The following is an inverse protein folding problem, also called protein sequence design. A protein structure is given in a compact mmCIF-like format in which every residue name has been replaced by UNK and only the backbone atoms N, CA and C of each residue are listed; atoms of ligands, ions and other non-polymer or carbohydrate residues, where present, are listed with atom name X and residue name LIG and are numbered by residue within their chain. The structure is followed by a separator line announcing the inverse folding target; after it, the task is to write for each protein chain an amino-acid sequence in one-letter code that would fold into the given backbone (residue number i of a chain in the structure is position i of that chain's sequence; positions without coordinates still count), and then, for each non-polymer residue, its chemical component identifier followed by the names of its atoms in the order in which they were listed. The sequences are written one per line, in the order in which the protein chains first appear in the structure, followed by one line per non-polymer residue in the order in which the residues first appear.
data_IF_020496931823
#
_entry.id   IF_020496931823
#
_cell.length_a   1.000
_cell.length_b   1.000
_cell.length_c   1.000
_cell.angle_alpha   90.00
_cell.angle_beta   90.00
_cell.angle_gamma   90.00
#
_symmetry.space_group_name_H-M   'P 1'
#
loop_
_entity.id
_entity.type
_entity.pdbx_description
1 polymer ?
#
# COMPACT_ATOMS: atom_id res chain seq x y z
N UNK A 1 -4.91 -14.74 6.10
CA UNK A 1 -4.70 -13.98 4.26
C UNK A 1 -6.41 -14.42 3.92
N UNK A 2 -7.47 -13.84 3.54
CA UNK A 2 -8.79 -14.28 2.90
C UNK A 2 -8.42 -14.07 1.50
N UNK A 3 -8.35 -15.47 0.90
CA UNK A 3 -8.49 -16.11 -0.11
C UNK A 3 -9.60 -14.72 -1.13
N UNK A 4 -9.31 -13.99 -1.73
CA UNK A 4 -9.77 -13.62 -2.84
C UNK A 4 -9.51 -13.03 -4.76
N UNK A 5 -10.57 -13.01 -5.24
CA UNK A 5 -10.13 -12.79 -6.31
C UNK A 5 -11.09 -11.78 -7.35
N UNK A 6 -10.69 -11.03 -8.34
CA UNK A 6 -11.91 -10.36 -9.34
C UNK A 6 -12.26 -11.70 -10.28
N UNK A 7 -13.91 -11.22 -10.48
CA UNK A 7 -14.57 -11.62 -11.79
C UNK A 7 -14.47 -11.16 -12.96
N UNK A 8 -14.42 -11.44 -14.00
CA UNK A 8 -14.85 -10.76 -15.10
C UNK A 8 -15.86 -10.49 -15.32
N UNK A 9 -16.41 -9.07 -15.74
CA UNK A 9 -17.23 -8.12 -15.70
C UNK A 9 -17.73 -8.64 -17.79
N UNK A 10 -18.83 -9.42 -17.32
CA UNK A 10 -19.76 -9.92 -18.63
C UNK A 10 -20.71 -8.71 -18.86
N UNK A 11 -20.55 -7.47 -18.92
CA UNK A 11 -21.84 -6.35 -18.88
C UNK A 11 -21.20 -5.33 -19.96
N UNK A 12 -22.22 -4.93 -20.62
CA UNK A 12 -21.83 -3.35 -21.04
C UNK A 12 -21.62 -1.96 -20.19
N UNK A 13 -21.67 -2.26 -19.09
CA UNK A 13 -21.90 -1.32 -17.60
C UNK A 13 -20.46 -1.26 -16.96
N UNK A 14 -20.02 -0.53 -16.51
CA UNK A 14 -18.70 0.18 -16.12
C UNK A 14 -19.06 -0.83 -14.25
N UNK A 15 -18.12 -1.35 -14.10
CA UNK A 15 -18.14 -2.15 -12.48
C UNK A 15 -17.65 -1.03 -11.37
N UNK A 16 -17.87 -0.09 -10.93
CA UNK A 16 -16.92 0.88 -9.75
C UNK A 16 -17.35 -0.04 -8.68
N UNK A 17 -15.58 -0.15 -7.42
CA UNK A 17 -15.70 -0.44 -6.59
C UNK A 17 -14.48 0.41 -5.42
N UNK A 18 -14.47 0.46 -4.42
CA UNK A 18 -13.72 1.01 -3.53
C UNK A 18 -13.14 -0.35 -2.38
N UNK A 19 -12.13 -0.27 -2.04
CA UNK A 19 -11.31 -1.03 -0.90
C UNK A 19 -10.85 0.26 -0.15
N UNK A 20 -11.53 -0.12 1.20
CA UNK A 20 -10.66 0.59 2.37
C UNK A 20 -10.16 -0.23 3.31
N UNK A 21 -9.06 0.20 3.42
CA UNK A 21 -8.38 -0.89 4.66
C UNK A 21 -8.25 -0.40 6.01
N UNK A 22 -8.54 -0.57 7.41
CA UNK A 22 -8.27 -0.26 8.37
C UNK A 22 -7.06 -0.64 9.29
N UNK A 23 -5.98 -0.40 9.70
CA UNK A 23 -5.71 -0.63 10.41
C UNK A 23 -4.94 -0.33 11.88
N UNK A 24 -3.83 -0.93 12.99
CA UNK A 24 -3.94 0.25 14.10
C UNK A 24 -2.50 0.91 12.94
N UNK A 25 -1.77 1.69 14.13
CA UNK A 25 -1.13 2.86 13.00
C UNK A 25 0.38 1.95 13.78
N UNK A 26 0.02 1.25 15.23
CA UNK A 26 1.09 0.36 15.45
C UNK A 26 2.01 -0.70 14.38
N UNK A 27 1.40 -0.87 13.33
CA UNK A 27 1.46 -2.01 12.39
C UNK A 27 2.40 -1.22 11.44
N UNK A 28 3.65 -1.66 10.82
CA UNK A 28 4.01 -0.85 9.96
C UNK A 28 3.50 -0.42 8.41
N UNK A 29 3.59 0.44 7.93
CA UNK A 29 3.14 1.17 6.84
C UNK A 29 4.18 1.95 6.29
N UNK A 30 3.94 3.07 5.45
CA UNK A 30 4.48 3.68 4.42
C UNK A 30 4.49 5.36 4.39
N UNK A 31 3.43 5.76 5.70
CA UNK A 31 3.62 6.87 6.12
C UNK A 31 4.73 7.39 6.22
N UNK A 32 4.84 8.73 5.20
CA UNK A 32 6.42 9.71 4.91
C UNK A 32 7.58 8.83 4.55
N UNK A 33 7.36 7.49 4.64
CA UNK A 33 8.63 6.86 3.63
C UNK A 33 8.82 7.65 2.03
N UNK A 34 9.92 7.51 1.93
CA UNK A 34 10.22 7.61 0.27
C UNK A 34 10.55 6.34 -0.53
N UNK A 35 10.01 6.50 -1.34
CA UNK A 35 9.48 4.40 -2.17
C UNK A 35 11.23 4.80 -2.85
N UNK A 36 11.87 5.50 -2.78
CA UNK A 36 13.39 5.40 -3.21
C UNK A 36 14.31 4.81 -2.21
N UNK A 37 14.12 5.25 -1.28
CA UNK A 37 14.76 4.74 0.43
C UNK A 37 14.17 3.31 0.27
N UNK A 38 13.75 2.35 -0.17
CA UNK A 38 13.37 0.96 -0.35
C UNK A 38 14.37 0.20 -0.47
N UNK A 39 14.67 -0.70 1.00
CA UNK A 39 15.43 -1.62 0.60
C UNK A 39 14.76 -3.03 0.96
N UNK A 40 14.83 -4.11 -0.14
CA UNK A 40 14.59 -5.56 0.17
C UNK A 40 15.03 -6.28 1.12
N UNK A 41 16.02 -6.11 1.73
CA UNK A 41 16.49 -6.62 2.70
C UNK A 41 16.29 -6.15 4.15
N UNK A 42 15.54 -5.11 4.50
CA UNK A 42 15.06 -4.83 5.62
C UNK A 42 14.14 -5.53 6.31
N UNK A 43 14.08 -6.26 7.18
CA UNK A 43 13.47 -6.98 8.46
C UNK A 43 12.11 -6.70 7.97
N UNK A 44 11.63 -7.99 7.67
CA UNK A 44 10.00 -7.64 7.02
C UNK A 44 8.93 -7.69 7.83
N UNK A 45 9.19 -8.11 9.06
CA UNK A 45 8.39 -7.36 10.37
C UNK A 45 8.33 -5.94 10.75
N UNK A 46 9.03 -5.11 10.13
CA UNK A 46 9.31 -3.58 10.42
C UNK A 46 8.72 -2.58 8.43
N UNK A 47 8.68 -3.78 7.58
CA UNK A 47 7.74 -3.10 6.30
C UNK A 47 6.48 -3.18 6.00
N UNK A 48 5.73 -2.37 6.02
CA UNK A 48 4.62 -2.44 5.22
C UNK A 48 3.98 -3.57 4.49
N UNK A 49 2.83 -4.18 4.47
CA UNK A 49 2.23 -5.31 3.88
C UNK A 49 2.36 -5.21 2.02
N UNK A 50 2.65 -3.79 1.91
CA UNK A 50 2.73 -3.40 0.78
C UNK A 50 3.96 -2.56 0.29
N UNK A 51 5.10 -2.35 0.15
CA UNK A 51 5.88 -1.37 0.07
C UNK A 51 5.66 -0.54 -1.05
N UNK A 52 5.02 -0.81 -2.31
CA UNK A 52 4.68 -0.10 -3.66
C UNK A 52 3.66 1.19 -3.43
N UNK A 53 2.87 1.30 -2.50
CA UNK A 53 2.06 2.35 -2.22
C UNK A 53 2.51 3.49 -1.20
N UNK A 54 1.88 4.56 -1.74
CA UNK A 54 2.22 5.64 -0.37
C UNK A 54 1.32 5.25 1.10
N UNK A 55 1.30 5.32 2.26
CA UNK A 55 -0.03 5.61 2.77
C UNK A 55 -0.18 6.74 3.63
N UNK A 56 -1.51 7.06 3.73
CA UNK A 56 -1.44 8.44 4.43
C UNK A 56 -2.71 8.22 5.34
N UNK A 57 -2.65 9.37 6.50
CA UNK A 57 -3.76 9.25 7.70
C UNK A 57 -4.91 9.93 7.01
N UNK A 58 -6.16 9.26 7.52
CA UNK A 58 -7.36 10.27 7.39
C UNK A 58 -7.94 10.90 8.20
N UNK A 59 -7.45 9.69 9.61
CA UNK A 59 -7.72 10.37 10.39
C UNK A 59 -6.98 10.01 11.91
N UNK A 60 -6.87 11.01 12.69
CA UNK A 60 -5.93 10.96 13.70
C UNK A 60 -6.15 12.12 14.74
N UNK A 61 -7.17 11.60 15.80
CA UNK A 61 -8.20 12.38 16.92
C UNK A 61 -6.76 13.00 17.98
N UNK A 62 -5.63 12.64 17.46
CA UNK A 62 -4.35 12.65 18.80
C UNK A 62 -3.62 13.68 18.33
N UNK A 63 -3.15 13.40 16.66
CA UNK A 63 -2.34 14.37 16.12
C UNK A 63 -3.14 14.93 14.67
N UNK A 64 -4.20 15.86 14.66
CA UNK A 64 -5.16 15.99 13.29
C UNK A 64 -4.33 17.01 12.41
N UNK A 65 -3.07 17.28 12.51
CA UNK A 65 -2.20 17.93 11.58
C UNK A 65 -1.44 16.85 10.52
N UNK A 66 -1.26 15.66 11.52
CA UNK A 66 -1.46 14.77 10.07
C UNK A 66 -2.06 14.07 9.26
N UNK A 67 -3.65 14.28 9.40
CA UNK A 67 -4.45 14.00 8.49
C UNK A 67 -4.42 14.61 6.95
N UNK A 68 -4.56 14.16 5.79
CA UNK A 68 -4.28 14.37 4.23
C UNK A 68 -5.70 14.88 4.04
N UNK A 69 -6.30 15.93 4.01
CA UNK A 69 -7.10 17.00 3.58
C UNK A 69 -7.45 17.54 2.65
N UNK A 70 -6.11 17.52 2.17
CA UNK A 70 -5.80 18.40 0.40
C UNK A 70 -5.53 17.34 -0.43
N UNK A 71 -5.95 17.55 -1.63
CA UNK A 71 -6.45 16.58 -2.61
C UNK A 71 -4.42 16.63 -3.40
N UNK A 72 -4.21 18.47 -3.61
CA UNK A 72 -2.78 18.10 -3.83
C UNK A 72 -1.88 17.45 -3.34
N UNK A 73 -2.05 17.46 -2.19
CA UNK A 73 -1.07 16.90 -0.77
C UNK A 73 -1.23 15.02 -0.89
N UNK A 74 -2.17 14.73 -1.31
CA UNK A 74 -2.86 13.35 -1.59
C UNK A 74 -1.45 12.87 -2.80
N UNK A 75 -2.03 13.41 -4.27
CA UNK A 75 -1.78 13.56 -5.13
C UNK A 75 0.26 13.78 -5.26
N UNK A 76 0.79 14.54 -4.44
CA UNK A 76 1.98 14.32 -4.13
C UNK A 76 2.42 12.94 -3.98
N UNK A 77 1.69 12.34 -3.04
CA UNK A 77 1.96 10.88 -2.55
C UNK A 77 2.00 9.80 -3.13
N UNK A 78 0.77 9.96 -4.32
CA UNK A 78 0.68 9.24 -5.28
C UNK A 78 1.60 9.07 -6.22
N UNK A 79 1.48 10.25 -6.88
CA UNK A 79 2.60 10.62 -8.28
C UNK A 79 3.90 10.24 -7.36
N UNK A 80 4.70 10.48 -6.27
CA UNK A 80 5.97 9.93 -5.99
C UNK A 80 6.04 8.40 -5.95
N UNK A 81 5.47 7.49 -5.40
CA UNK A 81 5.09 6.19 -5.88
C UNK A 81 4.84 5.79 -7.10
N UNK A 82 4.15 6.27 -8.07
CA UNK A 82 4.00 6.00 -9.66
C UNK A 82 5.55 6.49 -10.22
N UNK A 83 6.21 7.15 -9.84
CA UNK A 83 7.27 7.86 -10.51
C UNK A 83 8.52 6.65 -10.01
N UNK A 84 8.52 6.20 -9.01
CA UNK A 84 9.82 5.42 -8.34
C UNK A 84 9.01 4.35 -7.61
N UNK A 85 8.60 3.15 -8.95
CA UNK A 85 8.16 2.00 -8.48
C UNK A 85 8.90 0.97 -7.92
N UNK A 86 8.30 0.29 -6.66
CA UNK A 86 9.23 -0.61 -6.13
C UNK A 86 9.16 -2.09 -6.83
N UNK A 87 9.75 -2.25 -7.62
CA UNK A 87 9.24 -3.38 -8.69
C UNK A 87 9.35 -5.15 -8.07
N UNK A 88 10.23 -5.04 -7.11
CA UNK A 88 10.42 -6.42 -6.27
C UNK A 88 10.50 -6.19 -4.71
N UNK A 89 9.08 -5.97 -4.28
CA UNK A 89 8.92 -6.05 -2.63
C UNK A 89 9.70 -6.89 -1.98
N UNK A 90 10.04 -7.87 -2.41
CA UNK A 90 10.94 -8.93 -1.44
C UNK A 90 10.30 -9.95 -0.58
N UNK A 91 8.75 -9.75 -0.65
CA UNK A 91 7.41 -10.57 -0.39
C UNK A 91 6.63 -11.37 -1.49
N UNK A 92 7.89 -12.06 -2.19
CA UNK A 92 7.60 -12.67 -2.79
C UNK A 92 6.74 -14.03 -2.39
N UNK A 93 5.56 -14.59 -3.46
CA UNK A 93 5.22 -15.67 -2.94
C UNK A 93 6.09 -16.63 -3.54
N UNK A 94 6.77 -17.26 -2.22
CA UNK A 94 7.95 -18.81 -2.93
C UNK A 94 6.64 -20.21 -3.66
N UNK A 95 6.30 -20.27 -4.97
CA UNK A 95 5.71 -21.00 -5.10
C UNK A 95 5.88 -22.57 -4.33
N UNK A 96 4.63 -23.15 -3.52
CA UNK A 96 5.18 -24.46 -3.38
C UNK A 96 6.08 -25.38 -3.67
N UNK A 97 6.21 -25.62 -5.24
CA UNK A 97 6.81 -26.12 -5.59
C UNK A 97 8.28 -25.91 -5.77
N UNK A 98 8.76 -24.61 -5.05
CA UNK A 98 10.11 -24.01 -4.64
C UNK A 98 10.87 -24.38 -3.65
N UNK A 99 9.18 -24.26 -2.53
CA UNK A 99 9.82 -24.41 -0.62
C UNK A 99 10.48 -25.84 -1.09
N UNK A 100 11.89 -26.06 -0.73
CA UNK A 100 12.45 -26.89 -0.33
C UNK A 100 12.25 -27.37 0.68
#
# INVERSE_FOLDING_TARGET
LTPHASFENNTDIVRWSVDLRYQDAEIPNNIDEDPADFDPEREPVTMACWPGEGDFVIKDAQNPEREITDIAEFKEIRTRYEQTPVRNPGRGWTPFAERR
#
